data_IF_545197371184
#
_entry.id   IF_545197371184
#
_cell.length_a   1.000
_cell.length_b   1.000
_cell.length_c   1.000
_cell.angle_alpha   90.00
_cell.angle_beta   90.00
_cell.angle_gamma   90.00
#
_symmetry.space_group_name_H-M   'P 1'
#
loop_
_entity.id
_entity.type
_entity.pdbx_description
1 polymer ?
#
# COMPACT_ATOMS: atom_id res chain seq x y z
N UNK A 1 9.44 -0.26 -5.89
CA UNK A 1 8.50 -0.17 -4.98
C UNK A 1 7.60 -0.98 -5.31
N UNK A 2 6.11 -0.49 -4.49
CA UNK A 2 4.62 -1.67 -4.45
C UNK A 2 4.26 -1.24 -5.88
N UNK A 3 4.69 -0.35 -6.69
CA UNK A 3 3.75 0.10 -7.52
C UNK A 3 4.63 -0.70 -8.64
N UNK A 4 5.57 -1.21 -8.94
CA UNK A 4 6.63 -1.93 -9.83
C UNK A 4 5.87 -3.64 -9.58
N UNK A 5 6.06 -4.07 -8.54
CA UNK A 5 5.70 -5.42 -8.60
C UNK A 5 5.11 -5.98 -6.53
N UNK A 6 4.17 -6.84 -6.62
CA UNK A 6 4.06 -6.69 -5.48
C UNK A 6 4.43 -7.65 -4.16
N UNK A 7 4.91 -6.97 -3.08
CA UNK A 7 5.68 -7.17 -2.48
C UNK A 7 5.62 -7.22 -0.38
N UNK A 8 6.12 -8.27 0.15
CA UNK A 8 5.88 -8.55 1.36
C UNK A 8 6.24 -7.11 2.28
N UNK A 9 5.48 -7.26 3.80
CA UNK A 9 5.66 -6.22 4.41
C UNK A 9 7.38 -6.29 4.80
N UNK A 10 8.26 -6.92 5.07
CA UNK A 10 9.47 -7.43 5.27
C UNK A 10 10.06 -6.76 4.26
N UNK A 11 9.83 -6.88 2.59
CA UNK A 11 10.63 -6.06 1.55
C UNK A 11 10.42 -4.96 1.87
N UNK A 12 9.30 -4.53 2.31
CA UNK A 12 8.77 -3.02 1.86
C UNK A 12 8.86 -1.96 3.45
N UNK A 13 9.27 -2.66 4.26
CA UNK A 13 9.42 -1.55 5.91
C UNK A 13 11.02 -1.04 5.73
N UNK A 14 12.30 -1.93 5.13
CA UNK A 14 13.45 -1.08 4.81
C UNK A 14 12.90 0.59 3.98
N UNK A 15 12.08 0.20 3.01
CA UNK A 15 12.25 0.93 1.55
C UNK A 15 11.82 2.54 2.29
N UNK A 16 10.19 2.30 3.39
CA UNK A 16 10.10 3.70 3.80
C UNK A 16 10.47 3.56 5.33
N UNK A 17 11.36 3.33 6.06
CA UNK A 17 12.34 3.48 7.60
C UNK A 17 10.62 3.31 7.76
N UNK A 18 10.22 2.23 8.09
CA UNK A 18 9.33 1.85 9.28
C UNK A 18 9.53 0.40 9.46
N UNK A 19 8.84 0.27 10.84
CA UNK A 19 9.13 -1.03 11.44
C UNK A 19 7.95 -1.92 10.58
N UNK A 20 8.46 -3.06 10.70
CA UNK A 20 7.37 -4.20 10.12
C UNK A 20 5.87 -4.53 10.66
N UNK A 21 5.89 -4.20 12.03
CA UNK A 21 4.63 -4.37 12.51
C UNK A 21 3.93 -2.80 12.36
N UNK A 22 4.75 -1.74 12.48
CA UNK A 22 4.27 -0.25 11.54
C UNK A 22 3.63 -0.56 10.49
N UNK A 23 4.25 -0.65 9.88
CA UNK A 23 3.86 -0.80 8.61
C UNK A 23 3.23 -1.81 7.60
N UNK A 24 2.91 -2.93 8.63
CA UNK A 24 1.85 -3.75 8.49
C UNK A 24 0.49 -3.38 8.97
N UNK A 25 -0.14 -2.53 10.08
CA UNK A 25 -0.62 -1.91 10.51
C UNK A 25 -1.44 -0.72 9.39
N UNK A 26 -0.18 -0.13 9.04
CA UNK A 26 -0.59 0.83 7.65
C UNK A 26 -1.08 0.23 6.57
N UNK A 27 -0.24 -0.54 6.18
CA UNK A 27 -0.78 -1.61 4.93
C UNK A 27 -2.27 -1.95 5.20
N UNK A 28 -2.17 -2.57 6.23
CA UNK A 28 -4.03 -3.08 6.86
C UNK A 28 -4.95 -2.25 6.37
N UNK A 29 -5.12 -0.85 6.82
CA UNK A 29 -5.76 0.24 6.95
C UNK A 29 -5.76 0.23 5.56
N UNK A 30 -4.79 0.57 4.48
CA UNK A 30 -4.83 0.65 3.16
C UNK A 30 -5.68 -0.30 2.23
N UNK A 31 -5.29 -1.55 2.53
CA UNK A 31 -6.10 -2.81 2.15
C UNK A 31 -7.73 -2.42 2.64
N UNK A 32 -7.90 -2.18 3.59
CA UNK A 32 -9.15 -1.63 4.03
C UNK A 32 -10.15 -0.67 3.19
N UNK A 33 -8.80 0.41 3.03
CA UNK A 33 -9.39 1.56 1.88
C UNK A 33 -9.63 1.05 1.07
N UNK A 34 -9.15 -0.43 -0.09
CA UNK A 34 -9.06 -0.98 -0.84
C UNK A 34 -7.90 0.07 -1.84
N UNK A 35 -7.11 0.68 -1.03
CA UNK A 35 -5.66 1.36 -2.02
C UNK A 35 -4.51 0.49 -2.55
N UNK A 36 -4.90 -0.97 -1.56
CA UNK A 36 -3.57 -2.02 -1.87
C UNK A 36 -4.24 -3.74 -1.73
N UNK A 37 -4.22 -3.94 -2.47
CA UNK A 37 -4.84 -5.86 -2.86
C UNK A 37 -3.51 -6.56 -2.11
N UNK A 38 -4.22 -8.14 -1.34
CA UNK A 38 -3.43 -8.45 -0.63
C UNK A 38 -3.81 -9.64 -1.39
N UNK A 39 -2.59 -11.01 -1.82
CA UNK A 39 -2.61 -11.81 -1.95
C UNK A 39 -1.67 -12.81 -1.08
N UNK A 40 -2.00 -14.02 -0.84
CA UNK A 40 -0.99 -15.34 -0.29
C UNK A 40 0.14 -15.72 -1.49
N UNK A 41 1.11 -15.30 -1.07
CA UNK A 41 2.25 -16.31 -1.94
C UNK A 41 3.00 -17.24 -0.98
N UNK A 42 2.73 -18.53 -1.08
CA UNK A 42 3.17 -19.26 -0.14
C UNK A 42 3.36 -18.52 1.19
N UNK A 43 4.50 -18.74 1.73
CA UNK A 43 4.35 -18.23 3.62
C UNK A 43 4.29 -17.11 3.51
N UNK A 44 3.83 -15.99 2.96
CA UNK A 44 3.53 -15.12 2.67
C UNK A 44 2.42 -13.82 2.04
N UNK A 45 2.26 -12.94 2.89
CA UNK A 45 1.41 -12.11 2.21
C UNK A 45 1.99 -10.90 1.28
N UNK A 46 1.89 -11.05 -0.03
CA UNK A 46 2.13 -9.74 -0.82
C UNK A 46 1.68 -8.68 -1.03
N UNK A 47 1.80 -7.88 -1.06
CA UNK A 47 0.69 -6.13 -0.93
C UNK A 47 1.10 -5.80 -2.85
N UNK A 48 -0.22 -5.39 -3.78
CA UNK A 48 -0.38 -4.86 -4.59
C UNK A 48 -0.43 -3.45 -4.40
N UNK A 49 -0.62 -2.56 -5.20
CA UNK A 49 -1.60 -1.07 -5.47
C UNK A 49 -2.36 -2.01 -6.29
N UNK A 50 -3.26 -0.61 -5.94
CA UNK A 50 -4.63 -0.84 -7.17
C UNK A 50 -4.87 0.86 -7.49
N UNK A 51 -4.08 0.90 -8.72
CA UNK A 51 -3.63 2.15 -9.38
C UNK A 51 -5.04 3.28 -9.72
N UNK A 52 -5.81 2.66 -9.84
CA UNK A 52 -7.02 2.80 -10.28
C UNK A 52 -8.03 3.30 -9.24
N UNK A 53 -7.76 3.63 -8.27
CA UNK A 53 -8.22 3.87 -6.81
C UNK A 53 -7.00 4.38 -5.94
N UNK A 54 -6.06 4.61 -6.36
CA UNK A 54 -5.07 5.15 -6.10
C UNK A 54 -5.29 6.81 -6.46
N UNK A 55 -5.35 7.28 -7.86
CA UNK A 55 -5.42 8.09 -8.84
C UNK A 55 -6.84 8.92 -8.61
N UNK A 56 -7.86 8.18 -7.88
CA UNK A 56 -9.22 8.80 -7.68
C UNK A 56 -8.98 9.27 -6.60
N UNK A 57 -8.38 9.13 -5.53
CA UNK A 57 -8.24 9.57 -3.97
C UNK A 57 -6.86 10.90 -4.22
N UNK A 58 -6.29 10.61 -4.91
CA UNK A 58 -5.02 11.62 -5.08
C UNK A 58 -5.97 12.75 -5.79
N UNK A 59 -7.05 12.53 -6.85
CA UNK A 59 -7.54 13.77 -7.58
C UNK A 59 -8.53 14.52 -6.38
N UNK A 60 -9.41 13.57 -5.76
CA UNK A 60 -10.29 13.40 -4.29
C UNK A 60 -9.57 14.77 -3.39
N UNK A 61 -8.18 14.03 -3.08
CA UNK A 61 -7.36 14.77 -2.33
C UNK A 61 -6.87 16.20 -2.73
N UNK A 62 -6.00 16.04 -3.90
CA UNK A 62 -5.34 17.56 -5.00
C UNK A 62 -6.45 18.50 -4.74
N UNK A 63 -8.21 18.29 -5.42
CA UNK A 63 -9.30 19.06 -5.12
C UNK A 63 -9.59 19.45 -3.91
N UNK A 64 -9.39 18.93 -2.43
CA UNK A 64 -9.61 19.23 -1.31
C UNK A 64 -8.19 19.56 -0.63
N UNK A 65 -7.53 20.02 -1.45
CA UNK A 65 -5.89 20.66 -1.07
C UNK A 65 -5.91 21.93 -1.47
N UNK A 66 -6.81 22.57 -2.90
CA UNK A 66 -6.67 23.38 -3.54
C UNK A 66 -5.29 23.77 -4.35
N UNK A 67 -5.07 22.37 -4.66
CA UNK A 67 -3.66 21.98 -5.15
C UNK A 67 -4.04 21.50 -6.69
#
# INVERSE_FOLDING_TARGET
MIAERPRTTQELAPLVGLSVTGLSKCLRRLAEAGLVSTRWDGYYVVYSLEPSRLEAVSAAISSFLDL
#
